data_IF_677970101621
#
_entry.id   IF_677970101621
#
_cell.length_a   1.000
_cell.length_b   1.000
_cell.length_c   1.000
_cell.angle_alpha   90.00
_cell.angle_beta   90.00
_cell.angle_gamma   90.00
#
_symmetry.space_group_name_H-M   'P 1'
#
loop_
_entity.id
_entity.type
_entity.pdbx_description
1 polymer ?
#
# COMPACT_ATOMS: atom_id res chain seq x y z
N UNK A 1 -0.34 -15.40 19.12
CA UNK A 1 -1.17 -14.99 18.93
C UNK A 1 -0.92 -14.67 17.15
N UNK A 2 -2.42 -15.01 16.83
CA UNK A 2 -2.33 -14.89 15.42
C UNK A 2 -3.31 -14.18 14.10
N UNK A 3 -2.98 -13.29 13.24
CA UNK A 3 -3.79 -12.43 12.50
C UNK A 3 -3.33 -13.06 11.10
N UNK A 4 -4.71 -13.45 10.06
CA UNK A 4 -4.40 -13.61 8.54
C UNK A 4 -4.79 -12.16 8.47
N UNK A 5 -3.92 -12.12 7.11
CA UNK A 5 -4.77 -11.57 6.03
C UNK A 5 -5.24 -12.58 4.86
N UNK A 6 -6.81 -12.10 4.35
CA UNK A 6 -7.28 -13.50 3.49
C UNK A 6 -7.56 -12.53 2.12
N UNK A 7 -8.51 -13.65 1.39
CA UNK A 7 -9.01 -13.38 0.32
C UNK A 7 -10.20 -13.04 0.59
N UNK A 8 -11.05 -12.18 -0.06
CA UNK A 8 -10.65 -10.78 -0.76
C UNK A 8 -9.82 -10.02 0.08
N UNK A 9 -8.77 -9.21 -0.49
CA UNK A 9 -7.47 -8.56 0.65
C UNK A 9 -8.52 -7.70 1.16
N UNK A 10 -8.25 -8.38 2.75
CA UNK A 10 -9.10 -7.19 3.87
C UNK A 10 -8.28 -5.80 3.88
N UNK A 11 -9.39 -4.84 4.18
CA UNK A 11 -8.91 -3.84 4.42
C UNK A 11 -8.18 -3.51 5.56
N UNK A 12 -8.11 -2.42 6.07
CA UNK A 12 -7.14 -2.03 6.91
C UNK A 12 -7.84 -1.90 8.11
N UNK A 13 -8.91 -1.49 8.09
CA UNK A 13 -9.92 -1.75 9.16
C UNK A 13 -10.33 -2.94 10.11
N UNK A 14 -10.21 -3.50 8.96
CA UNK A 14 -10.73 -5.48 9.72
C UNK A 14 -9.74 -5.69 10.14
N UNK A 15 -7.67 -5.82 9.61
CA UNK A 15 -6.73 -6.04 10.13
C UNK A 15 -6.64 -5.55 11.61
N UNK A 16 -6.64 -3.86 11.85
CA UNK A 16 -6.47 -3.46 12.70
C UNK A 16 -7.20 -3.51 13.88
N UNK A 17 -8.76 -3.38 14.10
CA UNK A 17 -9.60 -4.09 14.74
C UNK A 17 -9.27 -5.85 15.11
N UNK A 18 -8.73 -6.65 14.12
CA UNK A 18 -8.15 -7.88 15.12
C UNK A 18 -6.89 -8.11 15.31
N UNK A 19 -6.44 -7.14 14.84
CA UNK A 19 -5.35 -6.58 16.17
C UNK A 19 -5.48 -6.53 17.72
N UNK A 20 -6.37 -5.08 17.51
CA UNK A 20 -7.21 -4.63 18.86
C UNK A 20 -7.20 -5.34 19.71
N UNK A 21 -8.42 -6.63 18.64
CA UNK A 21 -9.13 -7.55 20.01
C UNK A 21 -8.07 -8.23 20.38
N UNK A 22 -6.69 -8.57 19.64
CA UNK A 22 -5.61 -9.69 20.14
C UNK A 22 -4.32 -9.21 21.21
N UNK A 23 -4.59 -8.34 20.89
CA UNK A 23 -3.44 -7.35 22.24
C UNK A 23 -4.23 -6.52 23.06
N UNK A 24 -3.71 -6.29 24.47
CA UNK A 24 -4.74 -5.02 24.92
C UNK A 24 -3.80 -3.65 24.79
N UNK A 25 -4.64 -2.95 24.58
CA UNK A 25 -4.30 -1.70 24.12
C UNK A 25 -4.31 -0.40 24.75
N UNK A 26 -2.95 0.11 24.99
CA UNK A 26 -1.73 0.04 24.66
C UNK A 26 -1.06 -1.08 25.05
N UNK A 27 -0.26 -1.79 23.96
CA UNK A 27 0.64 -2.74 24.33
C UNK A 27 1.73 -2.02 24.85
N UNK A 28 2.53 -2.97 25.91
CA UNK A 28 3.74 -2.93 26.53
C UNK A 28 4.89 -2.86 25.48
N UNK A 29 4.80 -3.46 24.31
CA UNK A 29 5.83 -3.82 23.13
C UNK A 29 5.04 -4.64 22.52
N UNK A 30 5.83 -4.84 21.55
CA UNK A 30 5.00 -5.78 19.68
C UNK A 30 6.17 -6.67 19.54
N UNK A 31 6.70 -7.69 19.33
CA UNK A 31 7.35 -8.54 18.22
C UNK A 31 7.10 -8.47 16.93
N UNK A 32 8.12 -8.18 16.40
CA UNK A 32 7.93 -8.09 14.86
C UNK A 32 8.26 -8.57 14.13
N UNK A 33 6.90 -9.72 13.65
CA UNK A 33 7.54 -10.62 12.91
C UNK A 33 8.55 -10.32 11.51
N UNK A 34 8.47 -11.63 10.66
CA UNK A 34 10.06 -11.26 9.70
C UNK A 34 8.41 -10.91 8.15
N UNK A 35 8.30 -9.82 8.25
CA UNK A 35 7.84 -8.94 7.04
C UNK A 35 8.63 -8.83 6.05
N UNK A 36 8.43 -9.22 4.87
CA UNK A 36 9.41 -8.58 3.35
C UNK A 36 9.56 -7.62 3.62
N UNK A 37 8.77 -6.36 3.52
CA UNK A 37 9.31 -4.52 3.86
C UNK A 37 9.32 -3.92 5.16
N UNK A 38 9.53 -4.64 6.34
CA UNK A 38 9.17 -3.93 7.39
C UNK A 38 10.33 -4.79 8.35
N UNK A 39 11.31 -3.39 8.61
CA UNK A 39 12.38 -3.61 9.45
C UNK A 39 11.91 -3.86 11.15
N UNK A 40 13.14 -4.45 11.46
CA UNK A 40 13.26 -4.85 13.23
C UNK A 40 14.43 -4.53 13.58
N UNK A 41 13.93 -3.12 14.80
CA UNK A 41 13.47 -2.40 14.83
C UNK A 41 12.89 -1.80 13.58
N UNK A 42 11.88 -1.02 13.93
CA UNK A 42 10.48 -0.50 12.38
C UNK A 42 11.24 1.00 12.34
N UNK A 43 11.48 1.97 13.67
CA UNK A 43 11.81 2.96 13.79
C UNK A 43 13.32 2.50 14.23
N UNK A 44 14.36 3.01 13.79
CA UNK A 44 16.03 3.23 13.93
C UNK A 44 16.28 3.88 15.49
N UNK A 45 16.34 3.47 16.44
CA UNK A 45 16.41 4.92 17.67
C UNK A 45 15.40 4.99 18.39
N UNK A 46 13.93 4.34 17.56
CA UNK A 46 12.46 5.01 18.49
C UNK A 46 11.61 3.87 18.94
N UNK A 47 10.84 3.80 19.83
CA UNK A 47 10.34 2.89 19.83
C UNK A 47 8.85 3.91 20.07
N UNK A 48 7.61 3.03 19.67
CA UNK A 48 5.97 3.78 19.41
C UNK A 48 5.09 2.85 19.25
N UNK A 49 5.03 1.87 20.41
CA UNK A 49 4.24 0.72 20.05
C UNK A 49 2.99 0.83 19.67
N UNK A 50 1.93 2.36 19.59
CA UNK A 50 0.80 2.39 19.03
C UNK A 50 1.01 2.57 17.44
N UNK A 51 2.02 3.15 17.15
CA UNK A 51 2.69 3.81 15.89
C UNK A 51 3.06 2.46 14.74
N UNK A 52 3.79 1.40 15.80
CA UNK A 52 4.35 0.32 15.51
C UNK A 52 3.41 -0.79 15.08
N UNK A 53 2.32 -0.46 15.75
CA UNK A 53 1.23 -1.90 15.41
C UNK A 53 0.58 -1.27 13.67
N UNK A 54 0.26 0.39 13.75
CA UNK A 54 -0.17 0.46 12.25
C UNK A 54 0.30 0.11 10.81
N UNK A 55 1.74 0.34 11.59
CA UNK A 55 2.70 -0.02 10.69
C UNK A 55 2.70 -1.51 10.25
N UNK A 56 2.37 -2.06 11.03
CA UNK A 56 2.69 -3.97 11.14
C UNK A 56 1.17 -4.54 10.19
N UNK A 57 0.15 -3.77 10.53
CA UNK A 57 -1.44 -4.22 10.52
C UNK A 57 -1.03 -3.36 8.69
N UNK A 58 0.07 -2.48 8.13
CA UNK A 58 -0.46 -2.29 6.95
C UNK A 58 0.51 -2.63 6.17
N UNK A 59 1.79 -2.95 6.66
CA UNK A 59 2.51 -3.93 6.34
C UNK A 59 2.02 -6.18 5.90
N UNK A 60 1.17 -6.45 6.99
CA UNK A 60 0.55 -7.34 6.34
C UNK A 60 -0.42 -7.35 5.60
N UNK A 61 -1.30 -6.10 5.32
CA UNK A 61 -1.95 -5.93 4.20
C UNK A 61 -1.13 -6.29 2.44
N UNK A 62 -0.11 -5.34 3.19
CA UNK A 62 0.87 -5.03 1.36
C UNK A 62 1.52 -6.44 1.46
N UNK A 63 1.67 -7.15 2.37
CA UNK A 63 2.70 -8.52 2.17
C UNK A 63 1.37 -9.53 1.51
N UNK A 64 0.39 -9.47 2.01
CA UNK A 64 -1.07 -9.72 1.11
C UNK A 64 -1.00 -9.70 -0.06
N UNK A 65 -0.99 -8.55 -0.26
CA UNK A 65 -0.97 -8.14 -2.01
C UNK A 65 -0.08 -8.06 -2.78
N UNK A 66 1.63 -8.28 -2.70
CA UNK A 66 2.20 -8.58 -3.19
C UNK A 66 2.29 -9.99 -3.14
N UNK A 67 2.05 -10.99 -2.45
CA UNK A 67 1.83 -12.48 -2.68
C UNK A 67 0.68 -12.92 -3.34
N UNK A 68 -0.06 -11.71 -3.92
CA UNK A 68 -1.63 -11.83 -4.78
C UNK A 68 -0.65 -11.21 -6.23
N UNK A 69 -0.17 -10.72 -6.48
CA UNK A 69 0.44 -10.41 -7.30
C UNK A 69 1.36 -11.39 -8.11
N UNK A 70 1.90 -12.61 -7.15
CA UNK A 70 2.39 -13.52 -7.52
C UNK A 70 1.64 -14.35 -7.77
N UNK A 71 0.94 -14.71 -6.85
CA UNK A 71 -0.49 -15.22 -7.79
C UNK A 71 -1.32 -15.25 -8.97
N UNK A 72 -0.82 -13.94 -9.52
CA UNK A 72 -1.34 -13.75 -10.58
C UNK A 72 -0.44 -13.81 -12.25
N UNK A 73 0.80 -13.73 -11.51
CA UNK A 73 1.69 -13.49 -12.33
C UNK A 73 2.61 -15.07 -13.02
N UNK A 74 1.94 -15.99 -11.76
CA UNK A 74 2.58 -17.62 -11.92
C UNK A 74 1.48 -18.28 -12.88
N UNK A 75 0.37 -18.34 -12.84
CA UNK A 75 -0.43 -18.90 -13.89
C UNK A 75 -0.48 -18.46 -15.03
N UNK A 76 -0.11 -16.55 -15.52
CA UNK A 76 -0.10 -16.32 -16.71
C UNK A 76 0.65 -16.40 -17.75
N UNK A 77 2.22 -16.10 -16.86
CA UNK A 77 3.29 -16.12 -17.68
C UNK A 77 3.51 -17.54 -17.66
N UNK A 78 3.12 -18.83 -17.13
CA UNK A 78 3.28 -20.02 -17.20
C UNK A 78 2.30 -20.22 -19.08
N UNK A 79 1.12 -20.04 -19.19
CA UNK A 79 0.46 -20.04 -20.11
C UNK A 79 1.46 -19.69 -21.36
N UNK A 80 1.94 -18.03 -20.80
CA UNK A 80 2.20 -17.82 -22.39
C UNK A 80 3.82 -18.64 -22.49
N UNK A 81 4.34 -18.97 -21.84
CA UNK A 81 5.52 -19.33 -21.26
C UNK A 81 6.75 -18.24 -21.56
N UNK A 82 6.61 -17.88 -20.54
CA UNK A 82 7.23 -16.46 -20.03
C UNK A 82 7.65 -16.95 -18.66
N UNK A 83 8.95 -16.54 -18.36
CA UNK A 83 9.46 -16.20 -16.82
C UNK A 83 8.86 -14.79 -16.02
N UNK A 84 8.43 -14.54 -14.98
CA UNK A 84 8.17 -13.90 -14.24
C UNK A 84 9.53 -12.73 -13.74
N UNK A 85 10.72 -13.46 -13.82
CA UNK A 85 12.01 -12.30 -13.73
C UNK A 85 11.87 -11.75 -14.89
N UNK A 86 11.82 -11.96 -16.32
CA UNK A 86 11.99 -11.53 -17.52
C UNK A 86 10.84 -9.89 -17.78
N UNK A 87 9.40 -10.25 -17.25
CA UNK A 87 8.22 -9.08 -17.31
C UNK A 87 7.96 -8.21 -16.34
N UNK A 88 9.14 -8.77 -14.72
CA UNK A 88 8.71 -7.86 -14.30
C UNK A 88 9.08 -6.35 -13.73
N UNK A 89 8.23 -5.16 -13.80
CA UNK A 89 9.00 -3.68 -13.86
C UNK A 89 10.00 -3.88 -12.40
N UNK A 90 11.17 -2.80 -12.32
CA UNK A 90 11.49 -2.41 -11.12
C UNK A 90 10.97 -1.18 -10.66
N UNK A 91 11.03 -0.80 -9.79
CA UNK A 91 10.79 -0.04 -8.52
C UNK A 91 11.57 1.30 -9.46
N UNK A 92 11.15 2.42 -9.45
CA UNK A 92 11.94 3.74 -10.31
C UNK A 92 12.86 3.48 -9.01
N UNK A 93 13.99 4.10 -10.09
CA UNK A 93 15.28 4.63 -9.69
C UNK A 93 15.84 3.28 -8.50
N UNK A 94 15.73 1.89 -8.89
CA UNK A 94 16.25 1.01 -7.90
C UNK A 94 16.38 -0.19 -8.91
N UNK A 95 16.95 -1.32 -8.68
CA UNK A 95 17.18 -2.61 -8.84
C UNK A 95 15.99 -3.73 -8.29
N UNK A 96 15.33 -3.40 -7.54
CA UNK A 96 14.39 -3.87 -7.01
C UNK A 96 12.90 -4.24 -7.95
N UNK A 97 12.65 -5.41 -7.83
CA UNK A 97 11.53 -6.28 -8.51
C UNK A 97 10.39 -6.94 -7.18
N UNK A 98 9.15 -7.12 -7.72
CA UNK A 98 8.16 -8.07 -7.00
C UNK A 98 9.30 -9.38 -6.36
N UNK A 99 9.79 -9.76 -6.91
CA UNK A 99 10.70 -11.12 -6.54
C UNK A 99 11.58 -10.79 -5.43
N UNK A 100 12.47 -9.59 -5.53
CA UNK A 100 13.38 -8.91 -4.62
C UNK A 100 12.40 -8.46 -3.04
N UNK A 101 11.32 -7.72 -3.86
CA UNK A 101 9.98 -7.73 -2.23
C UNK A 101 10.16 -8.60 -1.29
N UNK A 102 9.87 -9.68 -2.17
CA UNK A 102 9.49 -10.92 -1.87
C UNK A 102 10.61 -12.22 -0.63
N UNK A 103 11.31 -11.60 -1.60
CA UNK A 103 12.98 -12.26 -0.95
C UNK A 103 14.02 -11.96 -0.32
N UNK A 104 13.93 -10.61 -0.06
CA UNK A 104 15.21 -10.34 -0.18
C UNK A 104 14.82 -9.81 1.90
N UNK A 105 15.89 -9.38 2.68
CA UNK A 105 15.94 -8.70 3.53
C UNK A 105 15.15 -7.18 3.42
N UNK A 106 14.60 -6.85 4.47
CA UNK A 106 14.10 -5.30 4.89
C UNK A 106 14.76 -4.64 4.53
N UNK A 107 16.00 -4.65 5.45
CA UNK A 107 17.17 -3.63 5.44
C UNK A 107 17.68 -3.12 3.90
N UNK A 108 18.17 -4.15 2.74
CA UNK A 108 18.39 -3.98 1.98
C UNK A 108 17.15 -3.01 0.64
N UNK A 109 15.90 -3.19 0.93
CA UNK A 109 14.63 -2.47 0.16
C UNK A 109 15.14 -1.31 0.67
N UNK A 110 15.01 -1.00 1.97
CA UNK A 110 15.07 0.25 2.23
C UNK A 110 16.37 1.02 1.97
N UNK A 111 17.95 0.60 1.75
CA UNK A 111 18.98 1.03 1.14
C UNK A 111 18.36 0.94 -0.25
N UNK A 112 18.01 0.52 -1.27
CA UNK A 112 17.81 0.26 -2.24
C UNK A 112 16.91 2.00 -2.62
N UNK A 113 15.49 1.83 -2.01
CA UNK A 113 14.96 3.39 -2.12
C UNK A 113 15.66 4.29 -1.22
N UNK A 114 16.93 4.59 -0.72
CA UNK A 114 17.54 5.90 -0.11
C UNK A 114 18.18 6.19 -0.90
N UNK A 115 19.20 5.10 -1.84
CA UNK A 115 20.10 5.17 -3.30
C UNK A 115 18.96 6.05 -3.74
N UNK A 116 18.04 5.67 -4.73
CA UNK A 116 17.23 5.94 -5.57
C UNK A 116 17.08 8.14 -5.42
N UNK A 117 16.37 7.77 -3.81
CA UNK A 117 16.58 9.52 -3.42
C UNK A 117 17.73 9.94 -3.37
N UNK A 118 18.98 9.64 -2.91
CA UNK A 118 19.79 10.26 -3.39
C UNK A 118 20.61 10.66 -4.46
N UNK A 119 20.33 9.34 -5.45
CA UNK A 119 20.22 9.64 -6.67
C UNK A 119 19.97 10.38 -7.75
N UNK A 120 18.43 10.56 -7.28
CA UNK A 120 17.10 10.87 -8.56
C UNK A 120 16.74 12.29 -7.75
N UNK A 121 16.42 12.44 -6.37
CA UNK A 121 15.73 13.24 -5.56
C UNK A 121 14.22 12.96 -5.18
N UNK A 122 13.13 13.50 -4.55
CA UNK A 122 12.29 12.58 -4.08
C UNK A 122 11.06 12.73 -5.15
N UNK A 123 11.06 13.43 -6.29
CA UNK A 123 10.32 13.29 -7.80
C UNK A 123 9.93 11.59 -8.14
N UNK A 124 11.33 10.75 -7.66
CA UNK A 124 11.21 9.29 -8.66
C UNK A 124 9.88 8.54 -7.94
N UNK A 125 9.83 9.05 -6.56
CA UNK A 125 8.12 8.67 -6.29
C UNK A 125 7.30 9.26 -6.12
N UNK A 126 6.00 9.43 -7.23
CA UNK A 126 5.60 10.59 -7.40
C UNK A 126 4.36 10.60 -6.53
N UNK A 127 4.06 9.67 -5.39
CA UNK A 127 3.12 9.63 -4.47
C UNK A 127 3.48 9.76 -3.25
N UNK A 128 5.45 9.72 -3.28
CA UNK A 128 5.67 10.37 -1.81
C UNK A 128 4.90 11.64 -1.79
N UNK A 129 4.76 12.18 -0.25
CA UNK A 129 4.45 13.95 -0.33
C UNK A 129 5.76 14.62 0.31
N UNK A 130 6.24 15.45 -0.06
CA UNK A 130 7.48 15.64 0.18
C UNK A 130 7.13 17.46 0.07
N UNK A 131 7.78 17.67 1.31
CA UNK A 131 8.24 17.33 2.68
C UNK A 131 6.94 16.62 3.10
N UNK A 132 7.70 15.43 3.55
CA UNK A 132 6.79 14.50 4.56
C UNK A 132 5.67 15.06 5.87
N UNK A 133 7.06 16.01 6.40
CA UNK A 133 6.70 16.66 7.85
C UNK A 133 6.95 18.31 7.24
N UNK A 134 5.87 18.72 8.07
CA UNK A 134 6.83 20.51 7.64
C UNK A 134 7.35 21.06 8.40
N UNK A 135 8.43 21.94 8.74
CA UNK A 135 8.87 22.40 9.56
C UNK A 135 9.69 21.71 10.35
N UNK A 136 9.78 20.24 10.19
CA UNK A 136 10.82 19.17 11.44
C UNK A 136 10.70 18.47 10.01
N UNK A 137 12.42 17.78 10.49
CA UNK A 137 12.68 16.66 9.70
C UNK A 137 12.88 15.47 10.43
N UNK A 138 12.41 14.01 10.43
CA UNK A 138 12.66 13.13 11.12
C UNK A 138 12.88 11.75 10.29
N UNK A 139 14.39 11.59 9.53
CA UNK A 139 14.51 10.76 9.27
C UNK A 139 13.96 9.21 9.40
N UNK A 140 14.48 8.54 10.68
CA UNK A 140 13.24 7.38 11.05
C UNK A 140 12.43 7.03 10.36
N UNK A 141 11.76 7.87 10.09
CA UNK A 141 9.83 7.77 9.88
C UNK A 141 9.83 8.24 8.76
N UNK A 142 10.08 9.16 8.35
CA UNK A 142 10.27 9.95 6.86
C UNK A 142 10.61 8.59 6.10
N UNK A 143 11.66 7.81 6.09
CA UNK A 143 12.11 6.73 5.43
C UNK A 143 11.16 5.48 5.46
N UNK A 144 10.47 5.09 6.52
CA UNK A 144 9.12 4.27 6.79
C UNK A 144 8.29 4.38 6.09
N UNK A 145 7.64 6.03 5.93
CA UNK A 145 6.80 6.57 4.92
C UNK A 145 6.94 6.40 3.29
N UNK A 146 8.29 6.63 3.40
CA UNK A 146 8.76 6.54 1.70
C UNK A 146 8.76 5.01 1.27
N UNK A 147 9.50 4.14 2.06
CA UNK A 147 9.42 2.95 1.12
C UNK A 147 7.99 2.47 1.28
N UNK A 148 6.78 2.65 2.14
CA UNK A 148 5.55 2.25 2.21
C UNK A 148 4.88 3.09 0.54
N UNK A 149 5.21 4.06 0.60
CA UNK A 149 4.43 4.94 -0.81
C UNK A 149 5.12 4.20 -1.87
N UNK A 150 6.27 4.34 -1.93
CA UNK A 150 7.40 3.67 -2.87
C UNK A 150 7.04 2.18 -3.35
N UNK A 151 6.20 1.04 -2.50
CA UNK A 151 6.38 0.00 -3.21
C UNK A 151 4.62 -0.03 -3.64
N UNK A 152 3.85 0.85 -2.74
CA UNK A 152 2.40 1.52 -3.53
C UNK A 152 2.06 1.66 -4.88
N UNK A 153 3.42 2.70 -5.43
CA UNK A 153 3.26 3.02 -6.02
C UNK A 153 3.90 2.35 -7.23
N UNK A 154 4.51 1.60 -6.85
CA UNK A 154 5.40 0.09 -7.33
C UNK A 154 3.97 -0.72 -7.98
N UNK A 155 3.17 -1.52 -6.83
CA UNK A 155 1.76 -2.26 -7.31
C UNK A 155 1.09 -1.13 -8.10
N UNK A 156 1.00 -0.15 -8.52
CA UNK A 156 0.18 0.26 -9.38
C UNK A 156 0.87 -0.08 -10.89
N UNK A 157 2.00 -0.32 -11.11
CA UNK A 157 3.15 -0.22 -12.12
C UNK A 157 2.46 -2.08 -12.33
N UNK A 158 3.04 -2.85 -11.24
CA UNK A 158 2.00 -4.22 -11.14
C UNK A 158 0.62 -4.37 -11.48
N UNK A 159 -0.13 -3.76 -11.54
CA UNK A 159 -1.57 -3.86 -11.97
C UNK A 159 -1.63 -3.58 -13.95
N UNK A 160 -1.03 -2.58 -14.10
CA UNK A 160 -0.99 -2.44 -15.55
C UNK A 160 0.07 -4.02 -15.97
N UNK A 161 1.01 -4.50 -15.81
CA UNK A 161 1.47 -5.66 -16.12
C UNK A 161 0.75 -6.65 -16.05
N UNK A 162 -0.08 -7.28 -14.66
CA UNK A 162 -0.96 -8.60 -15.09
C UNK A 162 -2.21 -7.72 -16.29
N UNK A 163 -2.92 -6.57 -16.08
CA UNK A 163 -3.49 -6.52 -17.04
C UNK A 163 -3.42 -6.91 -18.30
N UNK A 164 -2.11 -6.57 -18.96
CA UNK A 164 -1.68 -6.44 -20.38
C UNK A 164 -1.03 -8.05 -20.52
N UNK A 165 -0.77 -8.91 -18.98
CA UNK A 165 -1.17 -10.16 -19.78
C UNK A 165 -2.24 -11.16 -19.66
N UNK A 166 -3.32 -10.60 -18.79
CA UNK A 166 -4.43 -10.94 -19.34
C UNK A 166 -4.84 -10.81 -20.28
N UNK A 167 -4.76 -9.61 -21.05
CA UNK A 167 -5.42 -9.27 -22.38
C UNK A 167 -4.51 -10.65 -23.20
N UNK A 168 -3.12 -10.85 -23.17
CA UNK A 168 -2.41 -11.50 -24.06
C UNK A 168 -3.06 -12.85 -23.90
N UNK A 169 -3.61 -13.53 -22.90
CA UNK A 169 -3.97 -14.65 -22.39
C UNK A 169 -5.44 -14.93 -23.10
N UNK A 170 -6.42 -13.94 -22.75
CA UNK A 170 -7.47 -13.44 -23.37
C UNK A 170 -7.98 -13.57 -24.72
N UNK A 171 -6.59 -13.23 -25.20
CA UNK A 171 -6.63 -12.91 -26.66
C UNK A 171 -6.18 -14.61 -27.69
N UNK A 172 -5.33 -15.17 -26.83
CA UNK A 172 -4.82 -16.35 -27.23
C UNK A 172 -5.97 -17.22 -27.60
N UNK A 173 -6.62 -17.39 -26.38
CA UNK A 173 -7.83 -17.81 -25.64
C UNK A 173 -8.81 -17.66 -26.55
N UNK A 174 -8.85 -16.69 -27.42
CA UNK A 174 -10.25 -15.93 -28.10
C UNK A 174 -11.85 -15.73 -26.60
N UNK A 175 -11.22 -15.59 -25.58
CA UNK A 175 -11.99 -15.01 -24.48
C UNK A 175 -12.12 -13.34 -24.46
N UNK A 176 -13.61 -12.83 -24.44
CA UNK A 176 -13.79 -11.90 -23.85
C UNK A 176 -12.48 -11.02 -23.24
N UNK A 177 -11.89 -9.98 -23.45
CA UNK A 177 -10.99 -9.27 -22.61
C UNK A 177 -11.50 -8.46 -21.29
N UNK A 178 -10.30 -8.32 -20.32
CA UNK A 178 -10.89 -7.63 -19.22
C UNK A 178 -11.82 -6.07 -19.48
N UNK A 179 -12.37 -6.07 -18.54
CA UNK A 179 -13.23 -4.73 -18.08
C UNK A 179 -11.65 -3.47 -17.89
N UNK A 180 -11.79 -2.22 -18.75
CA UNK A 180 -10.53 -1.54 -17.98
C UNK A 180 -10.94 -1.39 -16.35
N UNK A 181 -9.59 -1.51 -16.28
CA UNK A 181 -9.43 -0.95 -14.75
C UNK A 181 -9.23 0.62 -14.36
N UNK A 182 -9.61 0.70 -13.16
CA UNK A 182 -9.53 2.40 -12.42
C UNK A 182 -7.99 2.95 -12.60
N UNK A 183 -7.92 3.77 -12.86
CA UNK A 183 -6.74 4.42 -12.72
C UNK A 183 -6.40 5.10 -11.17
N UNK A 184 -5.08 5.10 -10.56
CA UNK A 184 -4.99 5.43 -9.30
C UNK A 184 -4.92 7.06 -9.40
N UNK A 185 -5.25 7.69 -8.54
CA UNK A 185 -5.03 9.14 -8.55
C UNK A 185 -3.60 9.45 -8.32
N UNK A 186 -3.05 10.29 -8.97
CA UNK A 186 -2.15 11.17 -8.45
C UNK A 186 -1.90 11.63 -7.28
N UNK A 187 -1.25 12.27 -6.32
CA UNK A 187 -0.88 12.78 -5.02
C UNK A 187 -1.53 14.34 -5.32
N UNK A 188 -0.94 14.89 -6.35
CA UNK A 188 -1.16 15.93 -6.63
C UNK A 188 -2.61 16.23 -7.26
N UNK A 189 -3.56 15.10 -7.79
CA UNK A 189 -4.81 15.07 -7.61
C UNK A 189 -5.87 14.68 -6.19
N UNK A 190 -5.17 14.21 -5.16
CA UNK A 190 -5.98 13.55 -4.23
C UNK A 190 -5.72 15.58 -3.38
N UNK A 191 -4.28 15.91 -3.67
CA UNK A 191 -4.03 16.92 -2.79
C UNK A 191 -5.27 18.11 -3.73
N UNK A 192 -5.69 18.09 -4.64
CA UNK A 192 -6.49 19.45 -5.07
C UNK A 192 -8.18 19.01 -4.85
N UNK A 193 -8.45 17.90 -4.47
CA UNK A 193 -9.60 17.35 -4.49
C UNK A 193 -10.14 16.96 -2.87
N UNK A 194 -9.06 17.16 -2.40
CA UNK A 194 -9.10 17.72 -0.78
C UNK A 194 -8.96 19.06 -0.96
N UNK A 195 -8.61 19.71 -0.88
CA UNK A 195 -8.18 20.93 -0.59
C UNK A 195 -9.30 21.84 -1.78
N UNK A 196 -9.91 21.77 -3.19
CA UNK A 196 -11.17 22.14 -3.41
C UNK A 196 -12.97 21.79 -2.37
N UNK A 197 -12.48 20.34 -1.62
CA UNK A 197 -13.70 20.10 -0.48
C UNK A 197 -13.31 21.32 0.53
N UNK A 198 -12.18 21.38 1.01
CA UNK A 198 -12.08 22.46 2.33
C UNK A 198 -11.79 23.56 1.94
N UNK A 199 -12.40 24.23 1.20
CA UNK A 199 -11.50 25.80 0.67
C UNK A 199 -11.60 26.73 2.24
N UNK A 200 -10.56 27.53 1.70
CA UNK A 200 -10.27 28.29 3.16
C UNK A 200 -8.60 28.85 3.87
N UNK A 201 -8.25 27.04 3.14
CA UNK A 201 -6.79 26.71 4.01
C UNK A 201 -5.45 27.07 2.69
N UNK A 202 -4.46 27.80 2.71
CA UNK A 202 -3.40 27.70 1.91
C UNK A 202 -3.08 27.15 1.21
N UNK A 203 -2.70 26.11 2.12
CA UNK A 203 -2.28 24.71 1.92
C UNK A 203 -2.59 23.26 2.54
N UNK A 204 -2.61 22.14 1.69
CA UNK A 204 -2.77 20.75 2.59
C UNK A 204 -2.25 20.60 4.09
N UNK A 205 -0.81 21.36 4.01
CA UNK A 205 -0.38 21.18 5.60
C UNK A 205 -0.62 21.73 6.29
N UNK A 206 -1.25 23.35 6.08
CA UNK A 206 -2.09 24.33 6.83
C UNK A 206 -3.44 23.87 7.29
N UNK A 207 -4.10 23.00 5.90
CA UNK A 207 -5.15 22.26 6.53
C UNK A 207 -4.96 21.03 7.36
N UNK A 208 -3.84 20.60 7.62
CA UNK A 208 -3.80 19.50 8.19
C UNK A 208 -3.24 19.48 9.53
N UNK A 209 -2.49 20.58 10.08
CA UNK A 209 -1.76 20.84 10.65
C UNK A 209 -2.89 21.87 11.89
N UNK A 210 -3.98 22.47 11.04
CA UNK A 210 -4.95 23.20 11.68
C UNK A 210 -6.08 22.09 12.80
N UNK A 211 -6.08 20.80 12.33
CA UNK A 211 -6.42 19.70 13.28
C UNK A 211 -8.54 20.02 13.15
N UNK A 212 -8.67 21.02 12.20
CA UNK A 212 -10.31 21.28 12.25
C UNK A 212 -10.90 20.57 11.44
N UNK A 213 -10.24 19.69 10.90
CA UNK A 213 -10.93 18.37 9.83
C UNK A 213 -10.43 16.96 9.74
N UNK A 214 -11.20 16.32 10.49
CA UNK A 214 -10.76 14.63 10.84
C UNK A 214 -9.92 13.99 9.96
N UNK A 215 -9.16 13.17 10.02
CA UNK A 215 -8.55 12.05 9.36
C UNK A 215 -9.75 11.42 8.02
N UNK A 216 -11.22 10.90 9.21
CA UNK A 216 -11.58 10.33 7.76
C UNK A 216 -12.75 11.33 6.74
N UNK A 217 -12.77 12.64 6.98
CA UNK A 217 -13.17 13.75 6.41
C UNK A 217 -11.98 13.84 5.33
N UNK A 218 -10.87 14.18 5.40
CA UNK A 218 -9.91 14.40 4.53
C UNK A 218 -10.11 13.10 3.60
N UNK A 219 -9.66 11.85 4.07
CA UNK A 219 -10.08 10.98 2.89
C UNK A 219 -11.03 10.43 2.18
N UNK A 220 -12.05 10.59 2.62
CA UNK A 220 -13.68 10.67 2.21
C UNK A 220 -13.71 11.54 1.48
N UNK A 221 -13.03 12.37 1.12
CA UNK A 221 -13.19 13.25 -0.11
C UNK A 221 -12.60 12.87 -1.31
N UNK A 222 -11.88 12.08 -1.20
CA UNK A 222 -11.13 11.53 -2.22
C UNK A 222 -11.58 10.30 -3.25
N UNK A 223 -13.24 9.90 -2.76
CA UNK A 223 -13.83 8.64 -3.00
C UNK A 223 -14.41 9.31 -4.58
N UNK A 224 -14.76 10.45 -4.75
CA UNK A 224 -15.16 11.15 -6.04
C UNK A 224 -13.81 10.57 -7.30
N UNK A 225 -12.78 10.85 -6.73
CA UNK A 225 -11.43 10.83 -7.89
C UNK A 225 -11.90 9.52 -8.83
N UNK A 226 -12.38 8.18 -7.88
CA UNK A 226 -12.40 6.94 -8.86
C UNK A 226 -13.63 6.43 -8.74
N UNK A 227 -14.38 6.56 -10.37
CA UNK A 227 -15.10 5.74 -10.79
C UNK A 227 -15.77 4.93 -9.77
N UNK A 228 -16.81 4.97 -9.12
CA UNK A 228 -16.62 2.90 -8.53
C UNK A 228 -16.41 2.57 -7.17
N UNK A 229 -15.34 3.65 -6.98
CA UNK A 229 -14.31 3.33 -5.77
C UNK A 229 -15.34 2.64 -4.52
N UNK A 230 -15.15 1.71 -3.99
CA UNK A 230 -15.88 1.24 -2.76
C UNK A 230 -15.73 2.60 -1.53
N UNK A 231 -16.61 2.85 -0.59
CA UNK A 231 -16.24 3.96 0.24
C UNK A 231 -15.99 2.88 1.21
N UNK A 232 -14.46 3.85 1.70
CA UNK A 232 -13.34 3.40 3.14
C UNK A 232 -14.18 3.28 3.97
N UNK A 233 -13.72 2.36 4.69
CA UNK A 233 -14.19 1.65 5.94
C UNK A 233 -13.71 3.48 6.29
N UNK A 234 -14.32 3.87 8.05
CA UNK A 234 -13.74 4.92 8.99
C UNK A 234 -12.86 4.66 9.53
N UNK A 235 -11.27 5.20 9.69
CA UNK A 235 -10.69 4.76 10.36
C UNK A 235 -10.52 5.31 11.63
N UNK A 236 -9.79 4.32 12.67
CA UNK A 236 -9.98 4.88 14.20
C UNK A 236 -9.39 6.40 14.09
N UNK A 237 -10.01 7.20 14.68
CA UNK A 237 -9.98 8.34 15.14
C UNK A 237 -9.61 8.56 16.80
N UNK A 238 -8.35 9.08 17.09
CA UNK A 238 -6.87 8.94 16.51
C UNK A 238 -6.73 7.65 15.82
N UNK A 239 -5.85 7.72 14.85
CA UNK A 239 -5.22 6.46 14.07
C UNK A 239 -4.06 5.67 14.75
N UNK A 240 -3.76 6.87 16.07
CA UNK A 240 -2.71 6.62 16.41
C UNK A 240 -2.43 7.04 17.70
N UNK A 241 -3.11 5.96 18.68
CA UNK A 241 -3.41 6.39 20.35
C UNK A 241 -2.11 7.34 20.85
N UNK A 242 -2.58 8.13 21.29
CA UNK A 242 -1.86 9.30 22.12
C UNK A 242 -0.54 9.81 21.16
N UNK A 243 -0.52 9.47 19.98
CA UNK A 243 -0.69 10.66 19.31
C UNK A 243 -0.99 12.17 18.92
N UNK A 244 -0.41 13.57 19.21
CA UNK A 244 -0.60 14.61 19.48
C UNK A 244 -0.36 15.33 17.51
N UNK A 245 0.07 14.45 16.45
CA UNK A 245 0.75 15.21 15.31
C UNK A 245 0.00 14.44 14.00
N UNK A 246 -0.78 15.61 13.84
CA UNK A 246 -2.01 15.12 12.77
C UNK A 246 -1.20 15.34 11.43
N UNK A 247 -0.21 15.55 11.21
CA UNK A 247 0.66 15.07 9.75
C UNK A 247 1.06 14.05 9.62
N UNK A 248 1.36 13.09 11.38
CA UNK A 248 1.96 11.92 11.04
C UNK A 248 0.32 11.07 10.73
N UNK A 249 -0.57 11.04 11.54
CA UNK A 249 -1.62 10.89 11.22
C UNK A 249 -2.07 10.69 9.72
N UNK A 250 -2.31 12.10 9.04
CA UNK A 250 -2.11 12.05 7.79
C UNK A 250 -1.85 11.21 7.04
N UNK A 251 0.00 10.89 7.00
CA UNK A 251 0.88 10.55 6.28
C UNK A 251 0.73 8.73 6.23
N UNK A 252 0.42 8.61 7.72
CA UNK A 252 -0.80 7.54 7.68
C UNK A 252 -1.90 6.92 6.74
N UNK A 253 -2.76 7.94 7.13
CA UNK A 253 -4.05 7.56 6.13
C UNK A 253 -4.14 7.94 4.99
N UNK A 254 -3.46 8.50 4.62
CA UNK A 254 -2.88 8.60 3.14
C UNK A 254 -2.21 7.21 2.59
N UNK A 255 -1.43 6.34 3.28
CA UNK A 255 -0.93 5.18 3.34
C UNK A 255 -2.09 4.34 3.22
N UNK A 256 -2.80 4.11 3.87
CA UNK A 256 -4.18 4.06 4.13
C UNK A 256 -4.83 3.70 3.04
N UNK A 257 -5.28 4.91 2.45
CA UNK A 257 -6.04 4.88 1.22
C UNK A 257 -5.55 4.73 -0.35
N UNK A 258 -4.16 4.84 0.01
CA UNK A 258 -3.15 4.08 -1.32
C UNK A 258 -3.53 2.50 -1.33
N UNK A 259 -3.11 1.36 -0.05
CA UNK A 259 -3.64 0.48 -0.25
C UNK A 259 -4.95 0.26 -0.25
N UNK A 260 -6.09 0.89 -0.10
CA UNK A 260 -7.41 0.51 -0.84
C UNK A 260 -7.42 0.91 -2.52
N UNK A 261 -7.00 2.11 -2.63
CA UNK A 261 -7.01 2.37 -4.35
C UNK A 261 -6.36 1.79 -4.90
N UNK A 262 -5.33 0.74 -4.25
CA UNK A 262 -4.64 -0.64 -4.80
C UNK A 262 -5.44 -2.38 -4.74
N UNK A 263 -5.94 -2.05 -3.83
CA UNK A 263 -6.80 -3.54 -3.45
C UNK A 263 -7.78 -3.72 -4.55
N UNK A 264 -8.60 -1.97 -4.63
CA UNK A 264 -9.88 -2.35 -5.48
C UNK A 264 -9.46 -3.13 -6.98
N UNK A 265 -8.84 -2.57 -7.47
CA UNK A 265 -8.34 -3.05 -9.34
C UNK A 265 -7.69 -4.05 -9.00
N UNK A 266 -7.28 -4.62 -7.84
CA UNK A 266 -6.66 -6.15 -7.13
C UNK A 266 -7.56 -6.95 -7.49
N UNK A 267 -8.92 -6.50 -6.75
CA UNK A 267 -10.25 -7.53 -6.81
C UNK A 267 -11.00 -7.37 -8.03
N UNK A 268 -11.01 -6.21 -8.78
CA UNK A 268 -11.59 -6.76 -10.31
C UNK A 268 -10.71 -8.05 -10.84
N UNK A 269 -9.56 -7.51 -10.55
CA UNK A 269 -8.72 -8.92 -11.94
C UNK A 269 -8.92 -9.80 -10.75
N UNK A 270 -8.78 -10.55 -9.69
CA UNK A 270 -9.08 -11.17 -9.28
C UNK A 270 -10.33 -12.07 -9.58
N UNK A 271 -11.75 -11.81 -9.23
CA UNK A 271 -13.04 -11.96 -10.20
C UNK A 271 -13.17 -12.21 -11.43
N UNK A 272 -12.17 -11.46 -12.05
CA UNK A 272 -12.09 -11.52 -13.74
C UNK A 272 -11.37 -13.41 -13.82
N UNK A 273 -9.97 -13.59 -13.54
CA UNK A 273 -9.09 -14.44 -12.97
C UNK A 273 -10.01 -15.46 -12.95
N UNK A 274 -10.84 -15.87 -11.91
CA UNK A 274 -11.34 -16.90 -11.04
C UNK A 274 -12.50 -17.09 -11.68
N UNK A 275 -13.10 -16.30 -12.50
CA UNK A 275 -14.27 -16.74 -13.16
C UNK A 275 -14.00 -17.16 -14.86
N UNK A 276 -13.44 -16.38 -15.48
CA UNK A 276 -13.10 -16.26 -16.67
C UNK A 276 -12.13 -17.21 -17.01
N UNK A 277 -10.81 -17.00 -16.31
CA UNK A 277 -9.59 -17.63 -16.56
C UNK A 277 -9.13 -19.06 -15.89
N UNK A 278 -10.28 -19.65 -14.83
CA UNK A 278 -9.99 -20.23 -13.71
C UNK A 278 -9.48 -21.58 -14.10
N UNK A 279 -8.82 -22.20 -15.89
CA UNK A 279 -8.59 -23.07 -16.12
C UNK A 279 -7.19 -23.18 -15.84
N UNK A 280 -6.97 -21.56 -15.55
CA UNK A 280 -5.31 -21.57 -15.48
C UNK A 280 -4.98 -21.82 -14.04
N UNK A 281 -5.77 -22.42 -12.98
CA UNK A 281 -5.35 -22.45 -11.79
C UNK A 281 -4.97 -21.76 -10.65
N UNK A 282 -5.17 -20.36 -10.72
CA UNK A 282 -5.08 -19.28 -9.81
C UNK A 282 -5.22 -19.56 -8.42
N UNK A 283 -4.13 -19.30 -7.14
CA UNK A 283 -4.36 -19.52 -6.62
C UNK A 283 -4.21 -18.10 -5.33
N UNK A 284 -4.85 -17.56 -3.98
CA UNK A 284 -4.20 -16.57 -3.61
C UNK A 284 -4.72 -17.19 -1.77
N UNK A 285 -3.28 -17.72 -1.85
CA UNK A 285 -2.78 -18.46 -0.20
C UNK A 285 -3.37 -17.02 1.00
N UNK A 286 -3.38 -17.04 2.05
CA UNK A 286 -3.47 -16.74 3.46
C UNK A 286 -2.50 -16.11 3.82
N UNK A 287 -2.19 -14.96 4.00
CA UNK A 287 -1.00 -14.22 4.78
C UNK A 287 -1.16 -14.52 6.44
N UNK A 288 0.04 -15.17 7.19
CA UNK A 288 -0.59 -15.04 8.58
C UNK A 288 0.77 -14.46 9.27
N UNK A 289 0.56 -13.50 10.44
CA UNK A 289 1.66 -13.24 11.52
C UNK A 289 1.46 -13.86 12.57
N UNK A 290 2.51 -14.34 13.13
CA UNK A 290 2.28 -14.57 14.77
C UNK A 290 3.03 -14.12 15.69
N UNK A 291 2.46 -13.55 16.56
CA UNK A 291 3.02 -12.89 17.48
C UNK A 291 3.69 -13.90 19.12
#
# INVERSE_FOLDING_TARGET
>A
MRICATTPIPDFNGLYEAARASMTFPPQGITVPALPTLRNPIYPGLSRTNDEIVQLVQELQSYQMLTTFSGFLNPLTSFLGLSPASILPKIPGTALSLIDLLAMSPGAIYDGVAAALAEYGSGIFPFVKTPIFQGMSIPSIEIVTTVKMAIKGYMNTLLGTVSGLIDQVTGKLKLPGMPALPTLPSLAAITAQIMGTFPGFPDLSALIRSGSVSLNALLASVSALVPAFPTLPALPEPLIPNLSSFEHEFNEGLNVLYSSLVAYPMTLIMNFVTSTLSMLGFSFPAICITF
#
